data_IF_737019142054
#
_entry.id   IF_737019142054
#
_cell.length_a   1.000
_cell.length_b   1.000
_cell.length_c   1.000
_cell.angle_alpha   90.00
_cell.angle_beta   90.00
_cell.angle_gamma   90.00
#
_symmetry.space_group_name_H-M   'P 1'
#
loop_
_entity.id
_entity.type
_entity.pdbx_description
1 polymer ?
#
# COMPACT_ATOMS: atom_id res chain seq x y z
N UNK A 1 22.09 36.82 -45.56
CA UNK A 1 21.40 35.39 -45.78
C UNK A 1 22.18 35.16 -44.32
N UNK A 2 21.31 35.03 -42.97
CA UNK A 2 20.21 34.31 -42.56
C UNK A 2 20.05 33.02 -43.53
N UNK A 3 19.71 31.78 -42.90
CA UNK A 3 19.03 31.41 -41.40
C UNK A 3 19.86 30.11 -40.61
N UNK A 4 19.46 30.43 -39.57
CA UNK A 4 19.69 29.67 -37.99
C UNK A 4 18.42 28.29 -38.30
N UNK A 5 18.73 27.44 -38.28
CA UNK A 5 17.80 26.58 -37.88
C UNK A 5 17.85 25.82 -36.57
N UNK A 6 16.58 26.14 -35.79
CA UNK A 6 15.93 25.59 -34.48
C UNK A 6 16.28 24.06 -34.18
N UNK A 7 16.34 23.47 -33.16
CA UNK A 7 16.16 22.29 -32.84
C UNK A 7 14.88 22.97 -31.50
N UNK A 8 13.96 22.16 -31.83
CA UNK A 8 12.82 22.92 -30.58
C UNK A 8 12.37 21.33 -29.70
N UNK A 9 12.90 21.46 -28.31
CA UNK A 9 13.03 20.11 -27.78
C UNK A 9 12.04 21.01 -26.50
N UNK A 10 10.60 20.13 -27.01
CA UNK A 10 9.59 20.39 -25.86
C UNK A 10 9.76 19.88 -24.58
N UNK A 11 10.22 20.59 -23.48
CA UNK A 11 10.32 19.94 -21.81
C UNK A 11 8.78 20.40 -21.52
N UNK A 12 7.81 19.46 -21.21
CA UNK A 12 6.67 19.73 -20.39
C UNK A 12 6.97 19.35 -18.77
N UNK A 13 6.92 20.71 -18.20
CA UNK A 13 7.38 20.92 -17.06
C UNK A 13 6.35 20.96 -16.04
N UNK A 14 6.15 20.36 -15.24
CA UNK A 14 4.87 19.78 -13.87
C UNK A 14 4.81 20.95 -12.99
N UNK A 15 4.43 21.80 -12.96
CA UNK A 15 4.51 23.34 -12.01
C UNK A 15 4.73 22.20 -10.79
N UNK A 16 5.39 22.25 -9.81
CA UNK A 16 5.97 21.44 -8.84
C UNK A 16 6.18 22.93 -8.16
N UNK A 17 5.52 23.85 -7.50
CA UNK A 17 5.69 25.41 -6.89
C UNK A 17 6.54 24.87 -5.37
N UNK A 18 7.91 25.29 -5.97
CA UNK A 18 8.77 25.67 -5.06
C UNK A 18 8.20 26.13 -4.09
N UNK A 19 7.31 26.78 -3.59
CA UNK A 19 7.18 28.23 -2.51
C UNK A 19 6.57 27.83 -1.15
N UNK A 20 6.17 26.71 -0.52
CA UNK A 20 6.09 26.45 0.69
C UNK A 20 6.87 26.29 2.03
N UNK A 21 8.01 27.23 1.97
CA UNK A 21 9.22 27.43 2.89
C UNK A 21 9.11 29.08 3.18
N UNK A 22 7.99 29.31 3.75
CA UNK A 22 8.80 30.86 4.99
C UNK A 22 7.28 30.90 5.64
N UNK A 23 7.66 30.63 7.21
CA UNK A 23 6.88 31.39 8.06
C UNK A 23 5.01 30.61 8.59
N UNK A 24 5.06 29.72 9.34
CA UNK A 24 3.96 30.00 10.15
C UNK A 24 4.49 29.23 11.51
N UNK A 25 5.89 29.61 12.65
CA UNK A 25 5.41 29.62 13.79
C UNK A 25 4.26 29.89 14.29
N UNK A 26 3.45 28.86 14.30
CA UNK A 26 2.16 28.63 15.27
C UNK A 26 2.68 28.39 16.43
N UNK A 27 2.60 28.87 18.03
CA UNK A 27 3.04 28.07 19.20
C UNK A 27 1.49 27.70 19.44
N UNK A 28 1.09 26.28 19.61
CA UNK A 28 -0.15 25.72 20.09
C UNK A 28 1.03 24.70 20.86
N UNK A 29 0.22 24.52 22.06
CA UNK A 29 0.88 23.72 23.15
C UNK A 29 0.45 22.31 22.46
N UNK A 30 0.66 21.14 22.76
CA UNK A 30 0.29 19.92 22.74
C UNK A 30 -0.93 19.67 23.17
N UNK A 31 -1.85 19.55 22.01
CA UNK A 31 -2.97 18.94 22.60
C UNK A 31 -3.06 17.66 22.69
N UNK A 32 -3.58 16.88 23.41
CA UNK A 32 -2.83 15.78 23.91
C UNK A 32 -3.75 14.63 22.35
N UNK A 33 -2.58 14.22 21.90
CA UNK A 33 -2.77 13.15 20.67
C UNK A 33 -3.61 11.75 21.03
N UNK A 34 -4.24 11.95 22.58
CA UNK A 34 -5.26 10.25 22.70
C UNK A 34 -6.26 10.48 21.84
N UNK A 35 -7.07 11.49 21.39
CA UNK A 35 -8.22 11.42 20.86
C UNK A 35 -8.08 10.54 19.00
N UNK A 36 -7.30 11.42 18.49
CA UNK A 36 -6.62 10.41 17.59
C UNK A 36 -6.57 9.03 16.95
N UNK A 37 -5.71 8.38 18.05
CA UNK A 37 -5.03 6.99 17.89
C UNK A 37 -6.42 6.12 18.59
N UNK A 38 -7.17 6.49 19.36
CA UNK A 38 -8.75 6.17 19.82
C UNK A 38 -9.53 5.64 18.68
N UNK A 39 -9.50 7.08 17.76
CA UNK A 39 -10.77 6.95 17.19
C UNK A 39 -9.82 5.77 15.34
N UNK A 40 -8.39 6.03 15.38
CA UNK A 40 -8.02 5.07 14.41
C UNK A 40 -7.61 3.82 14.68
N UNK A 41 -7.78 3.25 15.94
CA UNK A 41 -7.90 1.90 16.59
C UNK A 41 -8.77 1.18 16.41
N UNK A 42 -10.26 2.53 16.78
CA UNK A 42 -11.42 1.58 16.53
C UNK A 42 -11.86 1.39 15.03
N UNK A 43 -11.51 2.58 14.33
CA UNK A 43 -11.48 2.34 12.82
C UNK A 43 -10.83 0.83 12.64
N UNK A 44 -9.88 0.39 12.30
CA UNK A 44 -8.70 -0.27 11.97
C UNK A 44 -9.03 -1.90 12.45
N UNK A 45 -9.59 -1.82 13.79
CA UNK A 45 -9.67 -3.06 14.45
C UNK A 45 -10.67 -4.03 14.09
N UNK A 46 -10.59 -5.16 13.73
CA UNK A 46 -11.39 -6.09 13.53
C UNK A 46 -10.81 -7.27 12.71
N UNK A 47 -11.80 -8.14 12.59
CA UNK A 47 -11.66 -9.44 11.43
C UNK A 47 -12.05 -8.48 9.61
N UNK A 48 -11.08 -9.11 9.45
CA UNK A 48 -10.81 -8.61 8.11
C UNK A 48 -11.05 -9.39 6.80
N UNK A 49 -12.08 -9.88 6.12
CA UNK A 49 -11.75 -10.62 5.17
C UNK A 49 -11.59 -10.14 3.18
N UNK A 50 -10.93 -11.28 2.91
CA UNK A 50 -11.17 -10.87 1.86
C UNK A 50 -10.17 -11.57 0.69
N UNK A 51 -9.33 -10.93 -0.33
CA UNK A 51 -8.22 -11.23 -1.34
C UNK A 51 -6.84 -10.24 -1.68
N UNK A 52 -6.17 -11.24 -1.89
CA UNK A 52 -4.99 -10.96 -2.09
C UNK A 52 -3.92 -11.34 -3.47
N UNK A 53 -3.37 -10.14 -3.90
CA UNK A 53 -2.98 -10.80 -5.71
C UNK A 53 -1.33 -9.77 -5.13
N UNK A 54 -0.52 -10.71 -6.03
CA UNK A 54 1.19 -10.07 -6.91
C UNK A 54 0.99 -9.29 -7.97
N UNK A 55 1.85 -8.61 -7.98
CA UNK A 55 1.73 -7.73 -9.91
C UNK A 55 3.46 -7.74 -9.37
N UNK A 56 3.65 -7.69 -10.74
CA UNK A 56 5.26 -7.63 -11.39
C UNK A 56 5.50 -6.30 -11.31
N UNK A 57 6.63 -5.61 -11.63
CA UNK A 57 6.98 -4.09 -11.68
C UNK A 57 6.06 -3.79 -12.77
N UNK A 58 5.93 -4.45 -13.95
CA UNK A 58 5.08 -3.80 -14.92
C UNK A 58 3.56 -4.03 -14.61
N UNK A 59 3.02 -4.07 -13.64
CA UNK A 59 1.72 -4.52 -13.03
C UNK A 59 0.91 -5.77 -13.82
N UNK A 60 1.90 -6.44 -14.14
CA UNK A 60 1.22 -8.02 -14.61
C UNK A 60 0.90 -9.00 -13.51
N UNK A 61 -0.55 -9.51 -13.22
CA UNK A 61 -0.67 -10.01 -11.87
C UNK A 61 0.17 -11.52 -12.21
N UNK A 62 0.47 -11.96 -11.07
CA UNK A 62 1.20 -12.86 -11.25
C UNK A 62 0.18 -14.35 -10.71
N UNK A 63 0.05 -15.46 -11.47
CA UNK A 63 -0.44 -16.50 -11.09
C UNK A 63 0.52 -17.14 -9.98
N UNK A 64 -0.86 -17.93 -9.27
CA UNK A 64 -0.56 -18.82 -7.80
C UNK A 64 -0.04 -20.22 -8.44
N UNK A 65 1.03 -20.13 -7.26
CA UNK A 65 2.35 -21.35 -7.69
C UNK A 65 1.38 -22.20 -8.13
N UNK A 66 1.72 -23.34 -9.10
CA UNK A 66 0.66 -24.65 -9.47
C UNK A 66 0.76 -25.40 -8.48
N UNK A 67 2.07 -25.71 -7.57
CA UNK A 67 1.80 -26.47 -6.05
C UNK A 67 0.70 -26.38 -5.09
N UNK A 68 0.07 -24.89 -5.54
CA UNK A 68 -0.91 -24.71 -4.25
C UNK A 68 -2.27 -24.77 -4.90
N UNK A 69 -2.24 -24.76 -6.17
CA UNK A 69 -3.36 -25.16 -7.23
C UNK A 69 -3.99 -26.52 -6.83
N UNK A 70 -5.16 -26.94 -6.89
CA UNK A 70 -6.15 -28.09 -7.22
C UNK A 70 -6.17 -28.68 -8.25
N UNK A 71 -5.78 -30.04 -8.58
CA UNK A 71 -5.81 -30.47 -10.08
C UNK A 71 -7.17 -30.12 -10.60
N UNK A 72 -7.96 -30.18 -10.15
CA UNK A 72 -9.34 -29.79 -10.68
C UNK A 72 -9.50 -28.48 -11.03
N UNK A 73 -8.92 -27.70 -10.96
CA UNK A 73 -8.47 -26.06 -11.62
C UNK A 73 -7.92 -26.29 -12.94
N UNK A 74 -6.68 -27.31 -12.92
CA UNK A 74 -5.53 -27.61 -13.80
C UNK A 74 -6.89 -27.84 -14.75
N UNK A 75 -7.50 -29.10 -14.85
CA UNK A 75 -8.43 -29.80 -16.11
C UNK A 75 -9.14 -29.10 -16.05
N UNK A 76 -9.57 -27.46 -15.75
CA UNK A 76 -10.81 -27.08 -15.93
C UNK A 76 -10.17 -26.10 -17.01
N UNK A 77 -8.96 -26.05 -16.99
CA UNK A 77 -8.00 -24.85 -17.45
C UNK A 77 -8.18 -23.54 -16.92
N UNK A 78 -8.59 -23.33 -15.77
CA UNK A 78 -8.37 -22.26 -14.94
C UNK A 78 -6.91 -21.60 -13.96
N UNK A 79 -6.67 -20.38 -14.25
CA UNK A 79 -5.70 -19.93 -14.00
C UNK A 79 -5.99 -19.05 -12.35
N UNK A 80 -5.68 -19.27 -11.35
CA UNK A 80 -5.81 -18.61 -10.32
C UNK A 80 -4.52 -17.44 -9.65
N UNK A 81 -5.33 -16.21 -10.09
CA UNK A 81 -4.18 -14.80 -9.19
C UNK A 81 -4.30 -14.77 -7.77
N UNK A 82 -5.59 -14.79 -7.71
CA UNK A 82 -5.80 -14.49 -6.02
C UNK A 82 -6.11 -15.20 -4.89
N UNK A 83 -5.41 -14.93 -4.14
CA UNK A 83 -5.05 -16.04 -2.66
C UNK A 83 -6.64 -15.69 -2.00
N UNK A 84 -7.45 -15.95 -1.08
CA UNK A 84 -8.19 -15.85 -0.05
C UNK A 84 -7.68 -15.36 0.99
N UNK A 85 -7.71 -14.48 1.68
CA UNK A 85 -7.33 -13.74 2.93
C UNK A 85 -8.14 -13.55 3.85
N UNK A 86 -7.22 -13.83 5.36
CA UNK A 86 -8.38 -12.90 6.42
C UNK A 86 -6.73 -12.07 7.08
N UNK A 87 -6.99 -10.82 7.53
CA UNK A 87 -6.49 -10.65 8.47
C UNK A 87 -7.02 -9.69 9.42
N UNK A 88 -6.82 -10.18 10.60
CA UNK A 88 -7.07 -10.02 11.89
C UNK A 88 -6.27 -8.85 12.09
N UNK A 89 -6.85 -7.42 12.98
CA UNK A 89 -5.89 -6.76 13.17
C UNK A 89 -6.81 -6.02 14.25
N UNK A 90 -5.39 -5.42 14.56
CA UNK A 90 -6.19 -4.76 16.42
C UNK A 90 -5.11 -4.01 16.71
N UNK A 91 -5.49 -2.81 17.21
CA UNK A 91 -4.91 -0.99 17.88
C UNK A 91 -5.27 -0.98 19.17
N UNK A 92 -4.30 -0.77 19.94
CA UNK A 92 -4.46 -0.69 21.21
C UNK A 92 -3.60 0.58 21.82
N UNK A 93 -2.54 -0.25 21.92
CA UNK A 93 -1.23 1.09 22.26
C UNK A 93 -0.51 0.73 20.98
N UNK A 94 -0.08 -0.14 20.12
CA UNK A 94 0.50 -0.55 19.25
C UNK A 94 -0.25 -1.16 18.26
N UNK A 95 -0.28 -1.28 16.88
CA UNK A 95 -1.39 -1.77 16.17
C UNK A 95 -0.84 -2.97 15.42
N UNK A 96 -1.25 -4.27 15.70
CA UNK A 96 -0.92 -5.78 15.17
C UNK A 96 -2.01 -6.24 14.10
N UNK A 97 -1.50 -7.06 13.55
CA UNK A 97 -2.10 -7.74 12.88
C UNK A 97 -1.23 -8.99 12.05
N UNK A 98 -2.68 -9.90 11.60
CA UNK A 98 -1.80 -11.41 11.21
C UNK A 98 -2.83 -11.61 9.91
N UNK A 99 -2.12 -11.24 8.59
CA UNK A 99 -2.44 -12.00 7.19
C UNK A 99 -2.05 -13.24 6.68
N UNK A 100 -3.80 -13.90 6.93
CA UNK A 100 -2.90 -15.65 6.30
C UNK A 100 -3.83 -15.64 5.39
N UNK A 101 -3.35 -16.35 4.39
CA UNK A 101 -3.42 -16.42 3.27
C UNK A 101 -3.95 -18.25 2.69
N UNK A 102 -5.37 -18.27 2.48
CA UNK A 102 -5.80 -19.79 2.52
C UNK A 102 -5.42 -20.67 1.27
N UNK A 103 -5.61 -21.46 1.25
CA UNK A 103 -5.26 -23.25 -0.13
C UNK A 103 -6.68 -22.75 -0.89
N UNK A 104 -6.43 -22.29 -2.14
CA UNK A 104 -7.70 -22.82 -3.03
C UNK A 104 -8.23 -23.97 -2.77
N UNK A 105 -10.05 -23.63 -3.00
CA UNK A 105 -10.46 -25.63 -2.41
C UNK A 105 -11.60 -24.94 -3.80
N UNK A 106 -11.97 -26.99 -4.43
CA UNK A 106 -13.02 -27.06 -4.88
C UNK A 106 -14.09 -27.82 -4.07
N UNK A 107 -15.30 -27.96 -4.54
CA UNK A 107 -16.75 -28.83 -4.18
C UNK A 107 -17.06 -28.73 -2.43
N UNK A 108 -17.11 -29.61 -2.05
CA UNK A 108 -17.91 -29.95 -0.56
C UNK A 108 -16.66 -29.33 0.84
N UNK A 109 -15.19 -29.46 0.27
CA UNK A 109 -14.22 -29.10 1.19
C UNK A 109 -13.83 -27.54 1.07
N UNK A 110 -15.04 -27.30 0.78
CA UNK A 110 -15.01 -25.55 0.47
C UNK A 110 -15.18 -24.96 2.10
N UNK A 111 -15.65 -26.03 2.74
CA UNK A 111 -15.99 -25.44 4.08
C UNK A 111 -14.91 -26.12 4.77
N UNK A 112 -13.64 -25.92 4.76
CA UNK A 112 -12.74 -26.57 5.46
C UNK A 112 -11.09 -25.27 4.63
N UNK A 113 -11.38 -24.53 5.05
CA UNK A 113 -10.56 -23.48 4.85
C UNK A 113 -9.11 -23.66 5.49
N UNK A 114 -8.13 -24.27 4.55
CA UNK A 114 -6.51 -24.37 4.91
C UNK A 114 -5.78 -23.21 4.64
N UNK A 115 -5.01 -23.23 6.13
CA UNK A 115 -4.16 -22.16 5.71
C UNK A 115 -2.47 -22.71 5.00
N UNK A 116 -2.18 -21.63 3.76
CA UNK A 116 -1.12 -22.05 3.02
C UNK A 116 0.09 -20.74 3.75
N UNK A 117 0.16 -19.66 4.14
CA UNK A 117 0.90 -18.58 4.98
C UNK A 117 0.09 -17.65 5.78
N UNK A 118 1.23 -17.22 6.87
CA UNK A 118 1.00 -16.32 7.74
C UNK A 118 1.75 -15.08 7.67
N UNK A 119 1.82 -14.02 7.62
CA UNK A 119 1.94 -12.70 7.53
C UNK A 119 1.82 -11.76 8.75
N UNK A 120 2.68 -11.76 9.68
CA UNK A 120 2.03 -11.40 11.49
C UNK A 120 3.22 -9.64 11.03
N UNK A 121 2.72 -8.89 11.37
CA UNK A 121 3.38 -7.41 11.39
C UNK A 121 2.77 -6.41 12.71
N UNK A 122 3.59 -6.04 13.52
CA UNK A 122 3.51 -5.17 14.52
C UNK A 122 4.35 -3.80 13.98
N UNK A 123 3.31 -2.70 14.67
CA UNK A 123 4.71 -1.29 14.96
C UNK A 123 3.68 -0.36 16.10
N UNK A 124 4.83 -0.03 16.79
CA UNK A 124 4.37 0.91 17.80
C UNK A 124 5.61 0.38 19.36
N UNK A 125 5.70 -0.38 19.15
CA UNK A 125 6.43 -1.01 20.30
C UNK A 125 8.20 -0.83 19.91
N UNK A 126 8.76 -0.59 21.08
CA UNK A 126 10.39 -0.72 21.00
C UNK A 126 11.10 -1.87 19.89
N UNK A 127 10.53 -2.83 19.96
CA UNK A 127 10.86 -4.17 19.31
C UNK A 127 9.76 -4.85 18.06
N UNK A 128 9.08 -3.63 17.78
CA UNK A 128 8.51 -3.49 16.36
C UNK A 128 9.11 -3.50 15.30
N UNK A 129 8.41 -4.39 14.38
CA UNK A 129 9.58 -4.68 13.01
C UNK A 129 8.91 -3.24 12.04
N UNK A 130 8.49 -1.72 12.43
CA UNK A 130 7.83 -0.74 11.57
C UNK A 130 8.61 0.26 11.71
N UNK A 131 9.57 0.29 10.81
CA UNK A 131 9.90 1.66 11.01
C UNK A 131 9.73 2.93 11.05
N UNK A 132 8.33 3.42 10.38
CA UNK A 132 7.48 4.37 9.99
C UNK A 132 6.14 4.03 9.95
N UNK A 133 4.87 4.90 11.28
CA UNK A 133 3.60 4.45 10.42
C UNK A 133 2.96 5.93 10.91
N UNK A 134 2.71 6.38 10.03
CA UNK A 134 1.86 7.72 9.75
C UNK A 134 0.29 7.03 9.51
N UNK A 135 -0.85 7.69 10.40
CA UNK A 135 -2.17 7.12 10.52
C UNK A 135 -3.25 8.04 10.30
N UNK A 136 -4.44 8.32 9.87
CA UNK A 136 -5.45 8.49 10.03
C UNK A 136 -6.20 8.66 10.82
N UNK A 137 -7.50 9.45 11.04
CA UNK A 137 -8.33 9.04 11.99
C UNK A 137 -9.39 7.50 11.66
N UNK A 138 -9.72 7.86 10.57
CA UNK A 138 -10.42 6.66 9.70
C UNK A 138 -10.30 5.10 9.34
N UNK A 139 -9.14 5.10 9.83
CA UNK A 139 -8.35 3.94 9.86
C UNK A 139 -7.24 3.69 8.90
N UNK A 140 -7.09 4.74 8.05
CA UNK A 140 -5.86 4.93 6.64
C UNK A 140 -5.11 5.24 7.10
N UNK A 141 -3.69 4.24 6.55
CA UNK A 141 -2.07 4.58 6.79
C UNK A 141 -1.04 4.35 5.99
N UNK A 142 -0.06 4.74 6.15
CA UNK A 142 1.61 4.44 5.57
C UNK A 142 2.13 3.82 6.67
N UNK A 143 3.03 2.91 5.90
CA UNK A 143 3.49 2.10 7.03
C UNK A 143 4.83 1.97 5.83
N UNK A 144 6.34 2.03 6.60
CA UNK A 144 7.79 1.64 6.13
C UNK A 144 7.98 0.39 6.90
N UNK A 145 8.15 -0.68 6.34
CA UNK A 145 8.81 -2.17 6.85
C UNK A 145 10.22 -2.23 6.35
N UNK A 146 11.18 -2.71 7.73
CA UNK A 146 12.74 -2.62 7.24
C UNK A 146 13.01 -4.17 6.66
N UNK A 147 13.95 -4.07 5.73
CA UNK A 147 14.32 -5.26 5.41
C UNK A 147 13.62 -6.56 4.40
N UNK A 148 14.09 -6.88 3.56
CA UNK A 148 13.41 -7.94 2.63
C UNK A 148 12.21 -8.84 3.49
N UNK A 149 11.12 -8.56 2.51
CA UNK A 149 9.82 -9.78 2.58
C UNK A 149 10.93 -11.52 2.33
N UNK A 150 10.22 -12.41 3.05
CA UNK A 150 10.81 -14.05 2.37
C UNK A 150 9.66 -14.79 2.98
N UNK A 151 9.36 -15.81 2.00
CA UNK A 151 8.44 -16.61 2.67
C UNK A 151 9.09 -17.75 3.17
N UNK A 152 9.26 -18.17 4.37
CA UNK A 152 9.96 -19.58 4.70
C UNK A 152 9.07 -21.14 5.18
N UNK A 153 9.34 -21.86 5.02
CA UNK A 153 8.61 -23.21 5.59
C UNK A 153 9.04 -23.40 7.11
N UNK A 154 7.98 -23.52 7.54
CA UNK A 154 8.17 -23.88 9.04
C UNK A 154 8.18 -25.28 9.38
N UNK A 155 9.28 -25.84 10.00
CA UNK A 155 8.86 -27.02 9.72
C UNK A 155 8.47 -27.64 11.18
N UNK A 156 8.42 -27.06 12.10
CA UNK A 156 7.97 -27.50 13.60
C UNK A 156 6.28 -27.54 13.65
N UNK A 157 5.47 -27.77 12.41
CA UNK A 157 4.39 -28.47 12.71
C UNK A 157 4.14 -29.39 11.96
N UNK A 158 2.98 -30.39 11.70
CA UNK A 158 2.49 -31.59 10.80
C UNK A 158 1.90 -31.38 10.14
N UNK A 159 1.40 -30.16 10.10
CA UNK A 159 1.06 -28.99 8.79
C UNK A 159 1.97 -28.04 8.65
N UNK A 160 2.56 -28.29 7.19
CA UNK A 160 3.47 -27.30 6.37
C UNK A 160 3.24 -26.12 6.34
N UNK A 161 3.30 -25.06 7.33
CA UNK A 161 3.17 -23.05 7.35
C UNK A 161 4.07 -22.76 7.21
N UNK A 162 3.94 -22.47 6.20
CA UNK A 162 4.57 -21.04 5.36
C UNK A 162 4.32 -19.94 6.58
N UNK A 163 5.89 -18.93 6.85
CA UNK A 163 5.56 -17.66 7.20
C UNK A 163 6.51 -16.78 6.71
N UNK A 164 6.07 -15.58 6.30
CA UNK A 164 6.82 -14.35 6.14
C UNK A 164 7.77 -14.40 7.00
N UNK A 165 9.11 -13.71 7.27
CA UNK A 165 10.01 -13.27 7.87
C UNK A 165 11.02 -12.13 7.13
N UNK A 166 11.40 -10.98 8.01
CA UNK A 166 12.55 -9.95 7.26
C UNK A 166 13.54 -10.43 7.63
N UNK A 167 14.25 -10.64 6.77
CA UNK A 167 15.69 -10.87 6.32
C UNK A 167 16.41 -9.05 6.63
N UNK A 168 17.20 -9.02 7.44
CA UNK A 168 18.29 -8.02 7.05
C UNK A 168 19.21 -8.30 5.90
N UNK A 169 18.79 -7.07 5.45
CA UNK A 169 19.05 -7.31 3.90
C UNK A 169 20.79 -6.15 3.34
N UNK A 170 21.94 -6.54 3.29
CA UNK A 170 22.93 -5.75 3.09
C UNK A 170 22.54 -4.95 1.61
N UNK A 171 21.62 -5.60 0.74
CA UNK A 171 21.13 -4.49 0.08
C UNK A 171 19.92 -3.75 0.32
N UNK A 172 19.95 -3.23 1.68
CA UNK A 172 18.51 -2.23 1.69
C UNK A 172 18.11 -2.18 1.35
N UNK A 173 17.01 -3.32 1.43
CA UNK A 173 15.39 -3.48 1.21
C UNK A 173 14.47 -2.83 2.13
N UNK A 174 13.28 -2.38 1.61
CA UNK A 174 11.93 -1.98 2.78
C UNK A 174 10.47 -2.22 1.92
N UNK A 175 10.02 -2.29 2.59
CA UNK A 175 8.10 -2.69 2.03
C UNK A 175 7.74 -1.15 1.93
N UNK A 176 6.76 -0.76 1.29
CA UNK A 176 5.89 0.60 1.75
C UNK A 176 4.57 -0.17 2.14
N UNK A 177 3.55 -0.06 2.70
CA UNK A 177 2.33 -0.26 3.15
C UNK A 177 1.42 0.78 2.90
N UNK A 178 0.28 1.00 2.10
CA UNK A 178 -0.06 2.28 1.64
C UNK A 178 -1.62 1.15 2.16
N UNK A 179 -2.11 1.96 3.03
CA UNK A 179 -3.79 1.38 3.51
C UNK A 179 -4.70 2.62 3.39
N UNK A 180 -5.76 2.39 2.62
CA UNK A 180 -7.02 3.05 2.23
C UNK A 180 -8.20 2.68 2.78
N UNK A 181 -9.17 3.14 3.77
CA UNK A 181 -10.60 3.11 4.17
C UNK A 181 -11.25 3.85 3.70
N UNK A 182 -12.34 2.88 3.37
CA UNK A 182 -13.37 3.84 2.56
C UNK A 182 -14.17 4.10 3.55
N UNK A 183 -15.04 4.95 3.71
CA UNK A 183 -15.86 5.61 5.03
C UNK A 183 -17.26 5.26 4.09
N UNK A 184 -18.35 4.52 4.70
CA UNK A 184 -19.44 3.85 4.06
C UNK A 184 -20.12 2.88 5.58
N UNK A 185 -20.89 2.02 4.85
CA UNK A 185 -22.13 1.34 5.71
C UNK A 185 -21.30 0.00 5.89
N UNK A 186 -20.92 -0.18 5.11
CA UNK A 186 -19.72 -1.30 5.02
C UNK A 186 -18.32 -0.66 4.90
N UNK A 187 -17.70 -0.95 5.96
CA UNK A 187 -16.03 -1.10 5.93
C UNK A 187 -14.90 -1.91 5.03
N UNK A 188 -14.18 -1.12 4.36
CA UNK A 188 -13.53 -1.87 3.43
C UNK A 188 -12.45 -1.42 3.32
N UNK A 189 -11.15 -1.87 2.90
CA UNK A 189 -9.57 -1.37 2.87
C UNK A 189 -9.35 -2.18 1.44
N UNK A 190 -8.28 -1.26 1.51
CA UNK A 190 -7.24 -1.84 0.08
C UNK A 190 -5.66 -1.53 0.72
N UNK A 191 -4.96 -2.50 0.77
CA UNK A 191 -3.69 -2.07 1.21
C UNK A 191 -2.66 -2.64 -0.30
N UNK A 192 -1.49 -1.67 -0.62
CA UNK A 192 -0.92 -1.20 -1.40
C UNK A 192 0.69 -1.81 -1.07
N UNK A 193 1.21 -2.92 -1.41
CA UNK A 193 2.81 -2.94 -0.52
C UNK A 193 3.65 -3.03 -2.04
N UNK A 194 4.58 -2.01 -1.74
CA UNK A 194 5.82 -1.72 -2.27
C UNK A 194 6.88 -2.31 -2.37
N UNK A 195 7.38 -3.31 -2.84
CA UNK A 195 8.77 -4.12 -2.24
C UNK A 195 9.83 -3.24 -2.83
N UNK A 196 10.24 -2.38 -2.27
CA UNK A 196 11.63 -1.51 -3.04
C UNK A 196 13.17 -2.00 -2.53
N UNK A 197 13.95 -2.24 -2.88
CA UNK A 197 15.50 -2.35 -3.30
C UNK A 197 16.43 -1.09 -3.67
N UNK A 198 17.00 -0.61 -2.73
CA UNK A 198 18.53 0.39 -2.76
C UNK A 198 19.43 -0.28 -3.70
N UNK A 199 19.66 -0.28 -4.79
CA UNK A 199 20.89 -0.38 -5.28
C UNK A 199 22.06 1.12 -5.53
N UNK A 200 23.58 0.37 -5.15
CA UNK A 200 24.31 1.43 -5.22
C UNK A 200 24.55 2.02 -6.95
N UNK A 201 24.56 3.57 -6.97
CA UNK A 201 24.71 3.58 -8.25
C UNK A 201 25.98 3.39 -8.92
N UNK A 202 26.03 2.98 -9.99
CA UNK A 202 27.59 3.07 -10.45
C UNK A 202 27.96 4.34 -10.70
N UNK A 203 28.71 5.28 -10.04
CA UNK A 203 29.23 6.16 -10.27
C UNK A 203 29.75 7.02 -9.34
N UNK A 204 30.54 8.57 -8.94
CA UNK A 204 31.26 9.18 -8.12
C UNK A 204 30.16 9.81 -7.24
N UNK A 205 28.87 9.86 -7.17
CA UNK A 205 27.91 10.41 -6.44
C UNK A 205 27.20 9.37 -5.21
N UNK A 206 27.48 8.97 -4.13
CA UNK A 206 27.09 7.90 -3.42
C UNK A 206 25.13 7.95 -3.06
N UNK A 207 25.22 7.82 -4.15
CA UNK A 207 22.96 7.81 -4.63
C UNK A 207 22.60 6.29 -4.84
N UNK A 208 21.07 6.28 -3.77
CA UNK A 208 20.86 4.87 -4.40
C UNK A 208 19.60 4.89 -5.11
N UNK A 209 19.87 3.80 -6.29
CA UNK A 209 18.75 3.90 -6.51
C UNK A 209 17.73 2.80 -6.69
N UNK A 210 16.92 3.52 -6.32
CA UNK A 210 15.22 2.88 -5.83
C UNK A 210 14.84 1.79 -7.02
N UNK A 211 14.62 0.58 -6.77
CA UNK A 211 13.77 -0.18 -7.71
C UNK A 211 12.93 -0.87 -6.79
N UNK A 212 12.02 -0.72 -7.51
CA UNK A 212 10.25 -1.63 -7.17
C UNK A 212 10.79 -3.23 -7.48
N UNK A 213 10.67 -3.87 -7.14
CA UNK A 213 10.61 -5.52 -7.39
C UNK A 213 9.07 -6.10 -7.59
N UNK A 214 8.26 -5.63 -6.10
CA UNK A 214 6.89 -6.24 -6.75
C UNK A 214 6.04 -5.35 -6.05
N UNK A 215 4.75 -5.40 -6.23
CA UNK A 215 3.47 -4.80 -5.56
C UNK A 215 2.48 -5.58 -5.15
N UNK A 216 2.32 -5.81 -3.74
CA UNK A 216 1.48 -6.98 -3.37
C UNK A 216 0.06 -5.85 -2.87
N UNK A 217 -1.10 -6.53 -3.46
CA UNK A 217 -2.84 -5.23 -3.36
C UNK A 217 -3.40 -6.66 -2.46
N UNK A 218 -3.60 -5.85 -1.55
CA UNK A 218 -5.21 -6.44 -0.41
C UNK A 218 -6.40 -5.94 -0.57
N UNK A 219 -7.34 -6.73 -0.63
CA UNK A 219 -8.71 -5.57 -0.93
C UNK A 219 -9.73 -6.54 0.53
N UNK A 220 -9.79 -5.93 1.37
CA UNK A 220 -10.33 -6.38 2.81
C UNK A 220 -11.92 -5.60 2.82
N UNK A 221 -12.69 -6.92 3.43
CA UNK A 221 -14.12 -6.41 3.87
C UNK A 221 -13.62 -6.78 5.28
N UNK A 222 -14.22 -5.62 5.94
CA UNK A 222 -14.84 -6.00 7.52
C UNK A 222 -15.92 -6.62 8.16
N UNK A 223 -15.53 -7.69 8.29
CA UNK A 223 -16.75 -8.56 8.87
C UNK A 223 -16.89 -8.79 10.69
N UNK A 224 -16.60 -8.64 11.63
CA UNK A 224 -16.87 -8.65 12.54
C UNK A 224 -15.47 -7.79 13.57
N UNK A 225 -15.75 -7.85 14.88
CA UNK A 225 -14.75 -7.70 16.12
C UNK A 225 -13.95 -8.43 15.83
N UNK A 226 -12.39 -8.11 17.05
CA UNK A 226 -11.33 -8.92 16.73
C UNK A 226 -11.58 -10.17 17.83
N UNK A 227 -11.55 -11.34 16.56
CA UNK A 227 -11.61 -12.86 17.52
C UNK A 227 -10.00 -13.27 17.16
N UNK A 228 -9.08 -12.56 16.50
CA UNK A 228 -7.59 -13.72 16.62
C UNK A 228 -8.04 -14.43 15.30
N UNK A 229 -8.49 -14.29 14.52
CA UNK A 229 -8.75 -15.24 13.42
C UNK A 229 -9.35 -16.30 13.17
N UNK A 230 -10.11 -16.72 14.97
CA UNK A 230 -10.55 -18.09 15.56
C UNK A 230 -11.85 -18.76 14.56
N UNK A 231 -12.08 -17.83 13.47
CA UNK A 231 -13.36 -18.27 12.86
C UNK A 231 -12.72 -17.57 11.52
N UNK A 232 -13.00 -18.97 10.44
CA UNK A 232 -12.68 -18.44 8.97
C UNK A 232 -13.25 -19.09 8.47
N UNK A 233 -13.47 -16.98 7.58
CA UNK A 233 -14.84 -17.12 6.56
C UNK A 233 -14.94 -17.80 6.10
N UNK A 234 -16.16 -18.36 5.44
CA UNK A 234 -16.43 -18.90 4.58
C UNK A 234 -16.66 -18.42 2.92
N UNK A 235 -16.41 -19.39 2.18
CA UNK A 235 -15.63 -19.41 0.53
C UNK A 235 -16.90 -18.39 0.31
N UNK A 236 -16.02 -17.12 -0.11
CA UNK A 236 -16.59 -16.26 -0.75
C UNK A 236 -16.32 -16.70 -2.47
N UNK A 237 -15.74 -17.57 -3.20
CA UNK A 237 -15.17 -17.55 -4.53
C UNK A 237 -16.86 -17.59 -5.79
N UNK A 238 -17.57 -16.17 -5.66
CA UNK A 238 -17.95 -16.12 -6.62
C UNK A 238 -17.57 -15.35 -7.61
N UNK A 239 -16.93 -16.03 -8.55
CA UNK A 239 -16.31 -14.67 -9.61
C UNK A 239 -14.80 -14.66 -9.96
N UNK A 240 -15.04 -13.90 -11.10
CA UNK A 240 -13.30 -14.10 -11.68
C UNK A 240 -12.13 -13.11 -10.66
N UNK A 241 -11.44 -13.34 -10.53
CA UNK A 241 -10.05 -13.14 -9.69
C UNK A 241 -9.98 -11.67 -10.04
N UNK A 242 -10.08 -10.89 -9.11
CA UNK A 242 -9.78 -9.26 -9.47
C UNK A 242 -8.50 -8.71 -9.50
N UNK A 243 -7.63 -9.68 -9.68
CA UNK A 243 -6.34 -9.25 -9.99
C UNK A 243 -6.11 -9.37 -11.82
N UNK A 244 -7.11 -10.37 -12.43
CA UNK A 244 -7.06 -10.33 -13.66
C UNK A 244 -8.64 -9.59 -14.67
N UNK A 245 -8.94 -8.23 -13.75
CA UNK A 245 -10.10 -7.33 -13.81
C UNK A 245 -9.76 -6.53 -14.52
N UNK A 246 -10.46 -5.79 -15.48
CA UNK A 246 -10.03 -4.41 -16.43
C UNK A 246 -9.27 -3.29 -15.65
N UNK A 247 -8.03 -2.85 -15.62
CA UNK A 247 -7.45 -2.40 -15.25
C UNK A 247 -8.00 -0.66 -15.40
N UNK A 248 -7.60 0.00 -14.30
CA UNK A 248 -7.97 1.54 -14.45
C UNK A 248 -7.65 2.18 -15.65
N UNK A 249 -8.31 3.03 -15.92
CA UNK A 249 -7.58 3.62 -17.15
C UNK A 249 -6.86 5.38 -16.85
N UNK A 250 -5.85 5.50 -17.00
CA UNK A 250 -5.71 7.04 -16.53
C UNK A 250 -6.02 8.02 -16.89
N UNK A 251 -7.01 8.20 -17.84
CA UNK A 251 -7.60 9.10 -18.34
C UNK A 251 -8.93 9.17 -17.06
N UNK A 252 -9.45 8.29 -16.33
CA UNK A 252 -10.06 8.32 -15.37
C UNK A 252 -9.72 9.51 -14.08
N UNK A 253 -8.48 8.88 -13.82
CA UNK A 253 -7.72 9.77 -12.76
C UNK A 253 -7.89 11.34 -13.16
N UNK A 254 -7.97 11.59 -14.44
CA UNK A 254 -7.54 13.30 -14.61
C UNK A 254 -9.11 13.52 -14.44
N UNK A 255 -8.59 15.62 -14.17
CA UNK A 255 -9.80 16.24 -13.63
C UNK A 255 -9.38 17.13 -12.69
N UNK A 256 -10.41 17.95 -12.39
CA UNK A 256 -10.12 18.86 -11.01
C UNK A 256 -10.41 18.06 -9.81
N UNK A 257 -9.86 18.02 -8.50
CA UNK A 257 -10.07 17.12 -7.31
C UNK A 257 -9.90 18.60 -6.27
N UNK A 258 -10.95 18.29 -5.18
CA UNK A 258 -11.04 18.90 -3.80
C UNK A 258 -10.10 18.28 -2.69
N UNK A 259 -9.13 18.35 -2.85
CA UNK A 259 -8.39 17.41 -2.18
C UNK A 259 -8.30 18.01 -0.17
N UNK A 260 -8.36 17.46 0.31
CA UNK A 260 -8.21 17.60 2.09
C UNK A 260 -7.05 16.74 1.95
N UNK A 261 -6.10 17.39 2.61
CA UNK A 261 -4.76 16.76 2.59
C UNK A 261 -4.37 16.54 3.97
N UNK A 262 -3.86 15.89 4.09
CA UNK A 262 -2.60 15.86 5.84
C UNK A 262 -1.74 14.99 5.57
N UNK A 263 -0.31 14.76 6.29
CA UNK A 263 0.74 14.60 6.53
C UNK A 263 1.67 14.58 7.87
N UNK A 264 2.78 13.39 7.70
CA UNK A 264 3.04 13.67 9.10
C UNK A 264 5.07 13.86 8.51
N UNK A 265 5.72 14.39 9.44
CA UNK A 265 6.88 14.54 9.44
C UNK A 265 7.54 12.96 9.73
N UNK A 266 8.29 12.62 9.14
CA UNK A 266 8.97 11.28 9.09
C UNK A 266 10.61 11.51 10.55
N UNK A 267 10.64 12.63 10.85
CA UNK A 267 11.51 12.58 11.36
C UNK A 267 11.75 12.04 13.23
N UNK A 268 10.69 11.26 13.06
CA UNK A 268 10.35 10.41 14.59
C UNK A 268 10.09 9.07 14.20
N UNK A 269 11.02 7.99 14.60
CA UNK A 269 10.87 7.00 14.74
C UNK A 269 9.52 6.30 15.11
N UNK A 270 8.54 5.43 14.55
CA UNK A 270 7.64 4.94 15.43
C UNK A 270 6.07 5.74 14.65
N UNK A 271 5.17 5.48 15.78
CA UNK A 271 3.86 5.87 15.04
C UNK A 271 3.28 7.43 15.13
N UNK A 272 2.70 7.51 14.40
CA UNK A 272 2.08 9.27 14.03
C UNK A 272 1.11 9.49 13.54
N UNK A 273 0.33 10.33 14.17
CA UNK A 273 -1.15 10.82 13.68
C UNK A 273 -0.35 11.49 11.89
N UNK A 274 -0.99 11.36 10.95
CA UNK A 274 -1.45 12.28 10.12
C UNK A 274 -1.99 13.82 10.69
N UNK A 275 -1.36 14.79 10.41
CA UNK A 275 -1.70 15.84 10.96
C UNK A 275 -2.76 16.69 9.38
N UNK A 276 -3.89 17.15 9.75
CA UNK A 276 -4.62 17.95 8.52
C UNK A 276 -3.95 19.61 8.45
N UNK A 277 -3.05 18.79 6.93
CA UNK A 277 -2.35 20.45 6.00
C UNK A 277 -3.39 21.48 5.54
N UNK A 278 -4.45 20.99 5.12
CA UNK A 278 -5.82 22.13 4.67
C UNK A 278 -6.21 21.43 3.71
N UNK A 279 -7.49 22.03 2.66
CA UNK A 279 -7.95 21.88 1.61
C UNK A 279 -8.14 22.38 0.39
N UNK A 280 -7.64 22.22 -0.77
CA UNK A 280 -7.03 22.18 -1.92
C UNK A 280 -7.47 21.90 -3.20
N UNK A 281 -7.96 22.87 -4.22
CA UNK A 281 -8.11 22.15 -5.78
C UNK A 281 -6.81 21.46 -6.26
N UNK A 282 -6.66 20.92 -6.66
CA UNK A 282 -5.95 20.48 -7.50
C UNK A 282 -6.41 19.65 -9.24
N UNK A 283 -5.77 20.25 -10.16
CA UNK A 283 -5.89 19.80 -11.25
C UNK A 283 -4.87 18.65 -11.46
N UNK A 284 -5.46 18.09 -12.35
CA UNK A 284 -4.75 16.47 -12.49
C UNK A 284 -4.53 16.17 -13.99
N UNK A 285 -3.72 16.02 -14.56
CA UNK A 285 -3.36 15.78 -15.92
C UNK A 285 -3.51 13.75 -16.07
N UNK A 286 -4.11 13.59 -17.32
CA UNK A 286 -3.98 11.80 -17.25
C UNK A 286 -1.91 11.31 -16.81
N UNK A 287 -2.08 11.02 -15.73
CA UNK A 287 -0.52 10.86 -14.80
C UNK A 287 0.59 9.80 -16.58
N UNK A 288 1.23 9.60 -16.33
CA UNK A 288 2.17 9.00 -17.41
C UNK A 288 3.24 8.31 -16.51
N UNK A 289 3.18 7.10 -16.70
CA UNK A 289 4.50 6.59 -15.95
C UNK A 289 3.71 5.91 -14.69
N UNK A 290 2.48 5.49 -14.56
CA UNK A 290 2.24 4.77 -13.37
C UNK A 290 1.67 3.66 -13.49
N UNK A 291 1.90 2.63 -12.52
CA UNK A 291 1.18 0.90 -12.91
C UNK A 291 0.21 1.31 -12.30
N UNK A 292 -1.17 0.70 -13.39
CA UNK A 292 -2.40 0.88 -13.34
C UNK A 292 -2.87 -0.30 -13.22
N UNK A 293 -3.59 -0.84 -11.87
CA UNK A 293 -4.08 -1.87 -11.17
C UNK A 293 -5.37 -1.81 -11.63
N UNK A 294 -5.82 -3.13 -11.25
CA UNK A 294 -7.27 -3.47 -11.17
C UNK A 294 -8.41 -2.64 -10.37
N UNK A 295 -9.64 -3.19 -10.19
CA UNK A 295 -10.34 -2.16 -9.00
C UNK A 295 -10.07 -0.83 -8.77
N UNK A 296 -9.54 -0.03 -9.85
CA UNK A 296 -9.64 1.97 -9.42
C UNK A 296 -8.12 1.57 -8.70
N UNK A 297 -7.27 0.73 -8.48
CA UNK A 297 -5.75 1.17 -8.03
C UNK A 297 -5.11 1.18 -9.14
N UNK A 298 -4.10 2.33 -8.38
CA UNK A 298 -2.27 2.45 -8.69
C UNK A 298 -1.17 2.52 -7.82
N UNK A 299 -0.54 2.53 -8.23
CA UNK A 299 0.80 2.61 -8.13
C UNK A 299 1.86 2.71 -8.85
N UNK A 300 2.76 3.97 -7.98
CA UNK A 300 3.88 4.81 -8.51
C UNK A 300 5.05 4.95 -7.18
N UNK A 301 6.61 4.44 -8.42
CA UNK A 301 7.57 4.93 -8.02
C UNK A 301 8.00 6.13 -8.83
N UNK A 302 8.62 7.49 -8.01
CA UNK A 302 9.28 8.37 -8.63
C UNK A 302 10.47 8.58 -8.49
N UNK A 303 11.46 9.08 -9.34
CA UNK A 303 12.71 9.28 -8.81
C UNK A 303 12.41 10.81 -9.07
N UNK A 304 13.60 11.11 -7.95
CA UNK A 304 13.41 12.90 -8.25
C UNK A 304 15.04 13.06 -8.62
N UNK A 305 14.76 14.51 -8.85
CA UNK A 305 16.52 15.22 -8.89
C UNK A 305 17.20 14.86 -7.61
N UNK A 306 19.00 14.71 -7.52
CA UNK A 306 19.47 14.05 -6.65
C UNK A 306 19.85 12.97 -6.39
N UNK A 307 18.53 12.06 -6.66
CA UNK A 307 18.51 10.42 -6.41
C UNK A 307 17.49 10.44 -5.33
N UNK A 308 16.46 11.45 -4.44
CA UNK A 308 15.45 11.10 -3.91
C UNK A 308 14.28 10.68 -4.88
N UNK A 309 14.01 9.87 -4.04
CA UNK A 309 12.22 9.33 -4.77
C UNK A 309 11.20 9.47 -3.59
N UNK A 310 9.85 9.80 -4.50
CA UNK A 310 8.56 8.87 -3.67
C UNK A 310 7.89 7.76 -4.11
N UNK A 311 7.67 6.99 -3.18
CA UNK A 311 6.46 6.10 -3.67
C UNK A 311 4.71 6.14 -3.15
N UNK A 312 4.49 6.43 -4.14
CA UNK A 312 2.99 6.65 -4.22
C UNK A 312 2.02 5.55 -4.58
N UNK A 313 0.65 5.77 -3.78
CA UNK A 313 -0.16 4.66 -4.16
C UNK A 313 -1.74 5.26 -4.41
N UNK A 314 -2.63 4.92 -5.02
CA UNK A 314 -4.39 5.51 -4.31
C UNK A 314 -5.23 4.41 -5.31
N UNK A 315 -6.43 4.93 -4.82
CA UNK A 315 -7.46 4.07 -4.92
C UNK A 315 -8.75 5.14 -5.68
N UNK A 316 -8.81 4.96 -6.75
CA UNK A 316 -10.42 5.40 -7.17
C UNK A 316 -11.38 4.88 -6.85
N UNK A 317 -12.34 5.35 -5.81
CA UNK A 317 -13.22 4.48 -4.92
C UNK A 317 -14.50 4.01 -6.08
N UNK A 318 -14.76 5.21 -6.49
CA UNK A 318 -15.57 5.66 -7.99
C UNK A 318 -15.17 6.71 -8.36
N UNK A 319 -15.93 7.09 -9.29
CA UNK A 319 -15.78 7.87 -10.74
C UNK A 319 -15.43 9.40 -9.82
N UNK A 320 -16.33 9.64 -8.30
CA UNK A 320 -15.86 11.44 -7.82
C UNK A 320 -14.94 11.04 -6.89
N UNK A 321 -14.99 9.95 -6.06
CA UNK A 321 -14.22 10.24 -5.01
C UNK A 321 -12.55 8.76 -5.13
N UNK A 322 -11.52 9.42 -5.00
CA UNK A 322 -10.18 8.98 -4.43
C UNK A 322 -9.55 9.42 -3.38
N UNK A 323 -8.84 7.90 -2.87
CA UNK A 323 -7.67 7.83 -2.20
C UNK A 323 -6.34 8.07 -2.62
N UNK A 324 -5.78 8.93 -1.95
CA UNK A 324 -4.03 8.91 -2.50
C UNK A 324 -3.50 8.98 -1.17
N UNK A 325 -1.87 8.42 -1.49
CA UNK A 325 -1.08 8.70 -0.40
C UNK A 325 0.21 8.63 -0.95
N UNK A 326 1.51 9.46 -0.29
CA UNK A 326 2.68 9.34 -1.02
C UNK A 326 3.27 9.53 0.08
N UNK A 327 4.68 9.16 0.19
CA UNK A 327 6.09 8.87 1.05
C UNK A 327 7.25 9.46 0.14
N UNK A 328 7.69 10.09 0.67
CA UNK A 328 9.22 10.94 -0.24
C UNK A 328 10.32 10.57 0.97
N UNK A 329 11.66 9.92 0.17
CA UNK A 329 13.02 9.27 0.59
C UNK A 329 14.20 10.13 0.21
N UNK A 330 14.92 10.27 1.41
CA UNK A 330 16.30 10.80 0.77
C UNK A 330 16.93 9.97 -0.30
N UNK A 331 18.06 10.56 -0.79
CA UNK A 331 18.92 9.32 -1.66
C UNK A 331 19.54 8.31 -0.97
N UNK A 332 19.74 8.28 0.32
CA UNK A 332 20.63 7.23 0.62
C UNK A 332 18.90 6.04 1.25
N UNK A 333 17.48 6.34 1.38
CA UNK A 333 16.45 5.42 1.66
C UNK A 333 16.13 5.99 3.07
N UNK A 334 16.31 7.44 3.32
CA UNK A 334 15.71 7.44 4.74
C UNK A 334 14.14 8.14 4.50
N UNK A 335 13.43 8.20 5.45
CA UNK A 335 11.97 8.75 4.92
C UNK A 335 11.82 9.90 5.84
N UNK A 336 11.16 10.46 4.88
CA UNK A 336 11.18 12.27 4.94
C UNK A 336 9.82 12.83 5.62
N UNK A 337 8.47 12.97 4.56
CA UNK A 337 7.41 13.19 4.82
C UNK A 337 6.41 12.24 4.05
N UNK A 338 5.24 12.06 4.97
CA UNK A 338 4.23 11.54 4.14
C UNK A 338 2.90 11.86 4.10
N UNK A 339 2.15 11.76 3.60
CA UNK A 339 0.74 12.99 3.05
C UNK A 339 -0.05 11.57 2.67
N UNK A 340 -1.28 11.98 2.78
CA UNK A 340 -2.32 11.36 2.33
C UNK A 340 -3.66 12.25 2.52
N UNK A 341 -3.82 12.37 0.85
CA UNK A 341 -5.70 12.45 0.12
C UNK A 341 -6.74 12.25 0.48
N UNK A 342 -7.52 12.67 0.51
CA UNK A 342 -9.14 12.43 0.26
C UNK A 342 -9.33 13.00 -0.70
N UNK A 343 -10.17 12.68 -2.01
CA UNK A 343 -10.35 13.41 -2.84
C UNK A 343 -11.64 13.67 -3.40
N UNK A 344 -12.32 14.76 -3.54
CA UNK A 344 -13.81 14.28 -4.48
C UNK A 344 -13.65 15.46 -5.24
N UNK A 345 -14.19 14.65 -6.62
CA UNK A 345 -14.10 15.34 -8.16
C UNK A 345 -14.35 16.94 -7.45
N UNK A 346 -14.07 17.91 -8.58
CA UNK A 346 -15.13 18.77 -8.34
C UNK A 346 -16.06 18.84 -9.76
N UNK A 347 -16.98 19.54 -9.49
CA UNK A 347 -18.53 19.15 -10.41
C UNK A 347 -18.14 20.03 -11.65
#
# INVERSE_FOLDING_TARGET
MRQREMQVQWVFNFCYDHRLRERTRLHSAPRKASGHWEDFARQVSGEWDGYGAEFTDSGEPRELPSAVVPEAFREWEVQLYDWQTQCPTIAKENIYYRLTRLLPTVGCEADAATQYSVDERSGGDSKSGVEFLAYHVNGSYIAVWPGRRILREDFKSRTSSKSYVWEDDQQKSFEVEHCFVQDGESRFRVRILQQISLKPSIGEDDKNLPVLKNVTVQREKWESEFQNGEVLGGCSTTGSAFATTQTLQSSELAGVWHCETSFAHCERVGIQPLLYAGLKDEKRDPPRNIMLLPKGLWSELRVLGDGQFTLAAGWLVNPDTAITSSIEFSSIGETKEAYMKFEKRAS
#
